data_IF_719742118964
#
_entry.id   IF_719742118964
#
_cell.length_a   1.000
_cell.length_b   1.000
_cell.length_c   1.000
_cell.angle_alpha   90.00
_cell.angle_beta   90.00
_cell.angle_gamma   90.00
#
_symmetry.space_group_name_H-M   'P 1'
#
loop_
_entity.id
_entity.type
_entity.pdbx_description
1 polymer ?
#
# COMPACT_ATOMS: atom_id res chain seq x y z
N UNK A 1 8.26 -6.88 11.53
CA UNK A 1 8.01 -7.05 10.30
C UNK A 1 9.20 -6.03 10.34
N UNK A 2 10.51 -6.43 9.66
CA UNK A 2 11.38 -5.83 8.92
C UNK A 2 11.48 -4.58 7.85
N UNK A 3 11.65 -2.74 8.61
CA UNK A 3 11.55 -2.25 7.58
C UNK A 3 13.36 -1.78 6.98
N UNK A 4 13.59 -1.41 5.97
CA UNK A 4 14.38 -0.94 5.14
C UNK A 4 14.68 0.42 5.22
N UNK A 5 15.69 0.71 5.89
CA UNK A 5 15.99 2.30 5.71
C UNK A 5 16.09 2.86 4.46
N UNK A 6 15.13 3.76 3.84
CA UNK A 6 16.06 4.03 2.43
C UNK A 6 15.07 6.32 3.02
N UNK A 7 15.82 6.68 1.68
CA UNK A 7 15.70 7.69 1.11
C UNK A 7 14.07 8.27 1.68
N UNK A 8 13.30 7.14 1.21
CA UNK A 8 11.33 7.37 1.19
C UNK A 8 11.23 7.56 2.59
N UNK A 9 11.78 6.36 3.71
CA UNK A 9 11.74 6.64 4.96
C UNK A 9 12.02 7.67 5.95
N UNK A 10 13.44 7.81 5.68
CA UNK A 10 14.18 8.72 5.90
C UNK A 10 14.26 10.26 6.17
N UNK A 11 13.16 10.80 4.79
CA UNK A 11 13.27 12.06 4.36
C UNK A 11 11.93 12.25 3.72
N UNK A 12 10.44 11.36 3.97
CA UNK A 12 9.53 11.26 3.67
C UNK A 12 8.98 11.37 2.26
N UNK A 13 10.38 10.77 1.23
CA UNK A 13 9.94 10.89 -0.09
C UNK A 13 9.57 8.93 -0.36
N UNK A 14 8.10 9.34 -0.30
CA UNK A 14 7.56 7.73 -0.69
C UNK A 14 5.64 8.31 -1.09
N UNK A 15 5.32 7.25 -1.64
CA UNK A 15 3.89 7.00 -1.86
C UNK A 15 3.05 6.68 -0.87
N UNK A 16 1.58 6.63 -0.53
CA UNK A 16 0.96 5.94 0.46
C UNK A 16 -0.84 6.18 0.21
N UNK A 17 -1.70 5.00 0.41
CA UNK A 17 -2.52 4.84 0.32
C UNK A 17 -3.06 4.13 1.29
N UNK A 18 -4.44 4.77 1.79
CA UNK A 18 -5.28 4.58 3.00
C UNK A 18 -6.29 4.32 2.63
N UNK A 19 -6.86 2.70 2.52
CA UNK A 19 -8.37 2.16 1.72
C UNK A 19 -9.27 1.63 2.86
N UNK A 20 -9.94 2.18 2.64
CA UNK A 20 -10.81 1.77 3.64
C UNK A 20 -11.44 0.28 3.22
N UNK A 21 -12.11 -0.34 4.40
CA UNK A 21 -12.34 -1.63 4.96
C UNK A 21 -13.67 -1.52 5.33
N UNK A 22 -14.78 -2.25 4.91
CA UNK A 22 -15.94 -2.61 5.43
C UNK A 22 -16.35 -3.81 5.24
N UNK A 23 -16.77 -4.24 6.47
CA UNK A 23 -17.58 -5.90 5.94
C UNK A 23 -16.36 -6.90 4.82
N UNK A 24 -14.85 -6.53 5.68
CA UNK A 24 -13.97 -7.71 5.29
C UNK A 24 -13.35 -6.93 4.10
N UNK A 25 -14.45 -5.80 2.97
CA UNK A 25 -13.97 -5.65 1.53
C UNK A 25 -13.50 -4.06 1.77
N UNK A 26 -12.37 -4.20 0.42
CA UNK A 26 -11.72 -3.27 0.67
C UNK A 26 -12.76 -2.21 -0.09
N UNK A 27 -12.62 -0.91 -0.29
CA UNK A 27 -13.26 0.21 -0.95
C UNK A 27 -12.08 1.01 -2.16
N UNK A 28 -13.03 0.94 -3.19
CA UNK A 28 -12.23 1.64 -4.22
C UNK A 28 -11.00 1.50 -4.48
N UNK A 29 -10.37 0.02 -3.75
CA UNK A 29 -9.32 -0.90 -4.26
C UNK A 29 -8.78 -0.59 -5.65
N UNK A 30 -8.59 -0.62 -6.44
CA UNK A 30 -8.51 -0.15 -7.80
C UNK A 30 -8.37 1.01 -8.09
N UNK A 31 -9.04 2.00 -7.96
CA UNK A 31 -8.73 3.46 -7.64
C UNK A 31 -7.46 3.72 -7.04
N UNK A 32 -7.51 3.34 -5.49
CA UNK A 32 -6.28 3.54 -4.91
C UNK A 32 -5.64 2.79 -5.11
N UNK A 33 -5.12 2.06 -6.20
CA UNK A 33 -3.79 1.18 -6.69
C UNK A 33 -3.66 2.11 -8.06
N UNK A 34 -4.26 2.01 -9.17
CA UNK A 34 -3.75 3.21 -9.84
C UNK A 34 -3.45 5.07 -9.45
N UNK A 35 -4.04 5.39 -8.33
CA UNK A 35 -3.41 6.53 -8.16
C UNK A 35 -2.06 6.66 -7.03
N UNK A 36 -1.62 5.38 -6.71
CA UNK A 36 -0.52 4.78 -6.05
C UNK A 36 0.75 4.58 -6.80
N UNK A 37 0.12 3.91 -8.27
CA UNK A 37 1.12 3.62 -9.37
C UNK A 37 1.41 4.65 -10.15
N UNK A 38 0.73 5.92 -10.25
CA UNK A 38 0.94 7.23 -10.65
C UNK A 38 1.93 7.87 -10.17
N UNK A 39 1.46 7.78 -8.43
CA UNK A 39 2.55 8.77 -7.43
C UNK A 39 3.42 8.08 -7.75
N UNK A 40 3.78 6.62 -8.02
CA UNK A 40 5.52 5.82 -8.03
C UNK A 40 5.71 6.47 -9.18
N UNK A 41 5.57 6.28 -10.44
CA UNK A 41 5.88 6.87 -11.80
C UNK A 41 6.68 8.58 -11.30
N UNK A 42 5.28 9.38 -10.96
CA UNK A 42 6.21 10.84 -10.65
C UNK A 42 7.44 10.56 -9.65
N UNK A 43 7.59 9.81 -8.83
CA UNK A 43 8.24 10.13 -7.76
C UNK A 43 9.18 9.14 -8.77
N UNK A 44 9.29 8.31 -10.18
CA UNK A 44 10.22 7.61 -10.86
C UNK A 44 11.03 6.72 -9.15
N UNK A 45 10.34 5.72 -8.83
CA UNK A 45 10.63 4.54 -7.82
C UNK A 45 9.70 2.96 -8.26
N UNK A 46 9.22 2.94 -9.40
CA UNK A 46 8.91 2.07 -10.22
C UNK A 46 7.54 2.29 -10.27
N UNK A 47 6.89 0.72 -10.60
CA UNK A 47 5.82 0.76 -10.95
C UNK A 47 4.61 -0.59 -9.80
N UNK A 48 3.73 -0.31 -9.63
CA UNK A 48 2.86 -1.82 -8.84
C UNK A 48 3.47 -2.81 -9.48
N UNK A 49 3.85 -2.93 -10.82
CA UNK A 49 3.77 -4.52 -11.59
C UNK A 49 5.31 -4.80 -11.11
N UNK A 50 6.38 -3.93 -11.43
CA UNK A 50 7.86 -3.46 -10.68
C UNK A 50 7.77 -4.17 -9.08
N UNK A 51 6.83 -3.59 -8.64
CA UNK A 51 7.07 -3.62 -6.58
C UNK A 51 6.59 -4.85 -6.69
N UNK A 52 5.69 -5.60 -7.59
CA UNK A 52 5.24 -6.52 -7.29
C UNK A 52 3.74 -6.85 -6.95
N UNK A 53 3.19 -5.36 -6.24
CA UNK A 53 2.22 -5.21 -5.64
C UNK A 53 0.46 -5.34 -6.25
N UNK A 54 0.32 -6.56 -6.13
CA UNK A 54 -1.44 -6.44 -6.99
C UNK A 54 -2.65 -6.41 -6.22
N UNK A 55 -4.33 -6.38 -6.74
CA UNK A 55 -4.87 -6.41 -5.85
C UNK A 55 -4.84 -7.21 -4.75
N UNK A 56 -4.63 -8.97 -5.37
CA UNK A 56 -4.36 -10.20 -4.86
C UNK A 56 -3.87 -10.12 -3.43
N UNK A 57 -2.71 -9.51 -3.35
CA UNK A 57 -2.11 -9.15 -2.06
C UNK A 57 -2.24 -7.86 -1.33
N UNK A 58 -3.29 -7.30 -1.45
CA UNK A 58 -4.02 -6.36 -0.60
C UNK A 58 -4.98 -6.85 0.25
N UNK A 59 -5.61 -7.65 -0.90
CA UNK A 59 -7.35 -8.57 -0.12
C UNK A 59 -6.21 -9.72 0.49
N UNK A 60 -5.57 -10.40 0.21
CA UNK A 60 -4.96 -11.52 1.41
C UNK A 60 -4.65 -11.06 1.82
N UNK A 61 -3.60 -9.64 2.43
CA UNK A 61 -3.58 -9.25 3.41
C UNK A 61 -4.86 -8.71 4.76
N UNK A 62 -5.44 -8.36 3.96
CA UNK A 62 -6.78 -7.98 4.79
C UNK A 62 -7.77 -9.21 5.55
N UNK A 63 -7.50 -10.37 4.57
CA UNK A 63 -8.09 -11.68 4.74
C UNK A 63 -6.99 -11.85 6.02
N UNK A 64 -5.82 -11.72 6.08
CA UNK A 64 -4.82 -12.58 7.11
C UNK A 64 -5.18 -11.91 8.54
N UNK A 65 -5.07 -10.48 7.95
CA UNK A 65 -5.41 -9.73 9.06
C UNK A 65 -6.61 -9.45 9.78
N UNK A 66 -7.68 -10.32 9.35
CA UNK A 66 -8.88 -10.56 9.71
C UNK A 66 -9.45 -9.15 10.13
N UNK A 67 -9.00 -7.71 9.03
CA UNK A 67 -9.55 -6.83 9.19
C UNK A 67 -11.20 -6.53 8.57
N UNK A 68 -12.27 -6.47 9.58
CA UNK A 68 -13.66 -6.63 8.63
C UNK A 68 -13.80 -4.69 8.63
N UNK A 69 -13.57 -3.71 9.43
CA UNK A 69 -13.92 -2.24 9.58
C UNK A 69 -12.95 -1.92 9.79
N UNK A 70 -12.53 -0.55 9.27
CA UNK A 70 -10.96 0.19 9.65
C UNK A 70 -10.43 0.51 8.19
N UNK A 71 -9.70 0.30 8.19
CA UNK A 71 -8.43 0.69 6.67
C UNK A 71 -7.08 -0.13 6.32
N UNK A 72 -6.78 -0.33 5.39
CA UNK A 72 -5.91 -0.76 4.87
C UNK A 72 -4.62 0.66 4.76
N UNK A 73 -3.81 0.68 5.20
CA UNK A 73 -2.74 1.07 4.53
C UNK A 73 -1.27 0.70 3.73
N UNK A 74 -1.50 1.58 2.59
CA UNK A 74 -0.41 0.72 2.00
C UNK A 74 1.07 1.99 1.57
N UNK A 75 2.12 1.64 2.02
CA UNK A 75 3.44 2.75 2.01
C UNK A 75 3.95 2.18 1.36
N UNK A 76 4.59 2.82 0.41
CA UNK A 76 5.52 2.21 -1.05
C UNK A 76 6.87 3.74 -0.61
N UNK A 77 8.04 3.07 -0.70
CA UNK A 77 8.63 3.96 -1.12
C UNK A 77 10.07 3.20 -1.66
N UNK A 78 11.32 3.74 -2.01
CA UNK A 78 12.20 3.23 -3.26
C UNK A 78 12.61 1.96 -2.22
N UNK A 79 12.85 1.35 -1.11
CA UNK A 79 13.11 -0.10 -1.23
C UNK A 79 11.90 -0.65 -0.49
N UNK A 80 10.88 -0.32 -0.24
CA UNK A 80 9.83 -0.57 1.19
C UNK A 80 8.76 -0.63 0.79
N UNK A 81 8.15 -1.85 1.23
CA UNK A 81 6.67 -1.95 0.70
C UNK A 81 6.61 -2.26 2.03
N UNK A 82 5.37 -1.65 2.77
CA UNK A 82 4.75 -1.61 3.98
C UNK A 82 3.16 -1.18 4.13
N UNK A 83 3.11 -2.87 4.50
CA UNK A 83 1.07 -2.84 5.02
C UNK A 83 0.73 -2.73 6.20
N UNK A 84 -0.33 -1.45 6.34
CA UNK A 84 -0.62 -1.26 8.15
C UNK A 84 -2.55 -1.79 8.49
N UNK A 85 -2.41 -2.52 9.04
CA UNK A 85 -4.08 -2.14 9.47
C UNK A 85 -4.43 -1.11 10.93
N UNK A 86 -5.56 -0.60 10.18
CA UNK A 86 -6.22 0.89 11.33
C UNK A 86 -7.17 0.06 11.55
N UNK A 87 -7.94 -0.25 12.81
CA UNK A 87 -9.07 0.01 13.58
C UNK A 87 -10.08 1.35 13.70
#
# INVERSE_FOLDING_TARGET
>A
MEITLDEGYSFGLGAFETIAVKDGKLIFLDRHLRRLDRALHFLKIGTLDERGITEKQVIDYVKQQKLTDGACKLTVSKENVVFQQRQ
#
